data_IF_066248047599
#
_entry.id   IF_066248047599
#
_cell.length_a   1.000
_cell.length_b   1.000
_cell.length_c   1.000
_cell.angle_alpha   90.00
_cell.angle_beta   90.00
_cell.angle_gamma   90.00
#
_symmetry.space_group_name_H-M   'P 1'
#
loop_
_entity.id
_entity.type
_entity.pdbx_description
1 polymer ?
#
# COMPACT_ATOMS: atom_id res chain seq x y z
N UNK A 1 4.93 13.27 4.35
CA UNK A 1 3.95 11.67 4.26
C UNK A 1 5.17 10.81 3.58
N UNK A 2 5.89 9.60 4.64
CA UNK A 2 7.18 8.80 3.90
C UNK A 2 6.33 7.88 3.14
N UNK A 3 7.10 6.60 2.06
CA UNK A 3 6.28 5.66 1.90
C UNK A 3 5.92 4.70 2.70
N UNK A 4 6.36 5.14 4.25
CA UNK A 4 6.34 4.04 5.44
C UNK A 4 5.29 4.10 5.79
N UNK A 5 4.89 5.59 6.34
CA UNK A 5 3.59 6.34 6.45
C UNK A 5 2.62 5.72 5.79
N UNK A 6 2.60 5.70 4.55
CA UNK A 6 1.53 5.63 3.05
C UNK A 6 0.96 3.67 3.47
N UNK A 7 1.49 3.44 3.23
CA UNK A 7 1.75 1.51 3.67
C UNK A 7 1.38 1.52 4.82
N UNK A 8 1.73 2.16 6.35
CA UNK A 8 1.00 1.56 7.31
C UNK A 8 -0.88 1.59 7.28
N UNK A 9 -1.06 2.95 6.75
CA UNK A 9 -2.23 3.31 7.13
C UNK A 9 -2.92 3.20 5.67
N UNK A 10 -2.49 2.60 4.66
CA UNK A 10 -3.27 1.73 3.70
C UNK A 10 -3.67 0.36 4.12
N UNK A 11 -2.45 -0.56 4.72
CA UNK A 11 -2.65 -1.52 5.47
C UNK A 11 -3.58 -1.55 6.27
N UNK A 12 -3.82 -0.36 6.88
CA UNK A 12 -5.21 0.04 8.04
C UNK A 12 -6.22 -0.19 7.61
N UNK A 13 -6.53 0.75 6.49
CA UNK A 13 -7.56 0.49 5.20
C UNK A 13 -7.92 -0.80 4.96
N UNK A 14 -6.80 -1.71 4.45
CA UNK A 14 -7.28 -3.13 3.88
C UNK A 14 -7.28 -4.51 5.28
N UNK A 15 -7.37 -3.78 6.71
CA UNK A 15 -7.39 -4.68 7.47
C UNK A 15 -6.16 -5.84 7.88
N UNK A 16 -5.28 -5.28 6.85
CA UNK A 16 -3.61 -6.15 6.98
C UNK A 16 -3.06 -5.49 8.56
N UNK A 17 -2.55 -6.79 8.95
CA UNK A 17 -1.48 -6.69 10.12
C UNK A 17 -0.35 -6.34 9.65
N UNK A 18 0.30 -5.58 9.67
CA UNK A 18 1.78 -5.22 9.89
C UNK A 18 2.77 -6.46 10.92
N UNK A 19 3.52 -7.23 10.62
CA UNK A 19 3.99 -8.07 11.43
C UNK A 19 5.12 -7.20 12.04
N UNK A 20 4.83 -6.70 13.56
CA UNK A 20 5.99 -6.06 14.37
C UNK A 20 6.14 -7.01 15.47
N UNK A 21 6.27 -8.27 15.39
CA UNK A 21 6.49 -9.08 16.86
C UNK A 21 7.82 -9.68 16.75
N UNK A 22 8.19 -9.67 17.55
CA UNK A 22 9.70 -10.29 17.73
C UNK A 22 9.93 -11.92 17.59
N UNK A 23 8.72 -12.26 17.99
CA UNK A 23 8.73 -13.80 17.93
C UNK A 23 8.29 -14.35 16.63
N UNK A 24 8.25 -13.97 15.49
CA UNK A 24 7.12 -14.27 14.36
C UNK A 24 8.98 -14.00 13.64
N UNK A 25 10.10 -14.29 13.58
CA UNK A 25 11.58 -14.48 13.23
C UNK A 25 12.31 -12.76 12.69
N UNK A 26 11.20 -11.53 12.80
CA UNK A 26 11.90 -10.69 12.62
C UNK A 26 13.12 -10.15 13.78
N UNK A 27 12.74 -10.87 15.09
CA UNK A 27 13.77 -10.70 16.38
C UNK A 27 13.80 -8.92 16.96
N UNK A 28 13.94 -9.03 18.04
CA UNK A 28 13.81 -7.90 18.70
C UNK A 28 13.86 -5.98 18.30
N UNK A 29 14.33 -6.10 17.19
CA UNK A 29 14.34 -4.56 16.62
C UNK A 29 13.09 -5.02 14.61
N UNK A 30 12.64 -5.98 15.09
CA UNK A 30 11.64 -5.71 13.69
C UNK A 30 10.70 -4.70 13.94
N UNK A 31 10.57 -3.93 12.97
CA UNK A 31 9.70 -2.77 12.80
C UNK A 31 8.42 -2.86 11.81
N UNK A 32 8.53 -4.15 11.39
CA UNK A 32 7.37 -4.68 10.16
C UNK A 32 7.92 -4.37 8.81
N UNK A 33 8.95 -3.87 8.59
CA UNK A 33 9.65 -3.97 7.13
C UNK A 33 10.83 -4.61 6.77
N UNK A 34 10.78 -5.01 5.61
CA UNK A 34 12.34 -5.33 5.00
C UNK A 34 13.38 -4.57 4.58
N UNK A 35 13.96 -4.84 4.28
CA UNK A 35 15.63 -3.99 3.65
C UNK A 35 14.87 -3.47 2.27
N UNK A 36 13.88 -3.94 1.58
CA UNK A 36 13.30 -3.43 0.29
C UNK A 36 12.40 -2.32 0.44
N UNK A 37 12.36 -1.90 2.32
CA UNK A 37 10.80 -1.20 2.28
C UNK A 37 9.56 -2.05 1.97
N UNK A 38 9.14 -3.33 1.75
CA UNK A 38 7.86 -4.19 1.79
C UNK A 38 7.38 -4.02 3.29
N UNK A 39 5.82 -4.11 3.61
CA UNK A 39 5.79 -3.87 4.60
C UNK A 39 5.70 -5.66 4.77
N UNK A 40 5.97 -6.23 6.45
CA UNK A 40 5.82 -8.08 6.48
C UNK A 40 4.65 -7.87 7.34
N UNK A 41 3.94 -9.09 6.67
CA UNK A 41 2.54 -9.22 7.01
C UNK A 41 2.78 -10.90 7.67
N UNK A 42 3.87 -11.43 7.81
CA UNK A 42 4.02 -12.82 7.86
C UNK A 42 5.36 -13.52 7.76
N UNK A 43 6.30 -12.82 8.51
CA UNK A 43 7.97 -13.13 8.20
C UNK A 43 8.06 -14.77 7.99
N UNK A 44 7.70 -15.51 8.62
CA UNK A 44 7.85 -16.98 8.57
C UNK A 44 7.77 -17.25 7.44
N UNK A 45 6.43 -17.22 6.81
CA UNK A 45 5.71 -17.73 5.50
C UNK A 45 6.59 -16.32 4.27
N UNK A 46 7.27 -15.77 4.63
CA UNK A 46 7.72 -14.74 3.60
C UNK A 46 6.72 -14.37 2.75
N UNK A 47 5.66 -14.01 3.52
CA UNK A 47 4.59 -12.77 3.14
C UNK A 47 4.69 -11.28 3.19
N UNK A 48 5.06 -10.64 2.18
CA UNK A 48 4.92 -8.97 2.18
C UNK A 48 4.09 -8.26 1.41
N UNK A 49 4.33 -7.16 1.63
CA UNK A 49 3.11 -6.05 0.88
C UNK A 49 3.80 -5.23 0.31
N UNK A 50 3.25 -4.58 -0.65
CA UNK A 50 4.08 -3.12 -1.39
C UNK A 50 3.15 -2.80 -2.65
N UNK A 51 2.34 -2.01 -2.18
CA UNK A 51 1.30 -1.63 -3.40
C UNK A 51 2.15 -0.77 -4.26
N UNK A 52 3.07 0.08 -3.32
CA UNK A 52 4.06 1.02 -4.72
C UNK A 52 4.81 0.71 -5.32
N UNK A 53 5.24 -0.73 -5.58
CA UNK A 53 6.09 -1.14 -6.44
C UNK A 53 5.20 -2.54 -7.23
N UNK A 54 4.29 -3.27 -6.18
CA UNK A 54 3.53 -4.60 -7.07
C UNK A 54 2.20 -4.20 -6.99
N UNK A 55 2.45 -4.69 -8.58
CA UNK A 55 1.03 -4.55 -9.28
C UNK A 55 -0.26 -5.51 -8.71
N UNK A 56 -0.16 -6.41 -8.31
CA UNK A 56 -1.13 -7.55 -7.73
C UNK A 56 -1.48 -6.90 -6.63
N UNK A 57 -0.74 -6.74 -5.62
CA UNK A 57 -0.96 -5.40 -3.99
C UNK A 57 -1.58 -4.59 -4.50
N UNK A 58 -1.55 -4.12 -5.47
CA UNK A 58 -1.71 -2.63 -5.76
C UNK A 58 -3.74 -2.65 -6.15
N UNK A 59 -3.30 -3.79 -7.30
CA UNK A 59 -4.95 -4.37 -7.64
C UNK A 59 -5.79 -4.74 -6.51
N UNK A 60 -5.26 -5.44 -5.61
CA UNK A 60 -6.17 -6.09 -4.64
C UNK A 60 -6.54 -5.19 -3.53
N UNK A 61 -5.60 -4.24 -3.39
CA UNK A 61 -6.02 -3.14 -2.37
C UNK A 61 -7.06 -2.31 -3.02
N UNK A 62 -7.09 -1.77 -4.03
CA UNK A 62 -7.95 -1.18 -4.79
C UNK A 62 -9.53 -1.83 -4.71
N UNK A 63 -9.65 -3.22 -5.28
CA UNK A 63 -10.89 -3.98 -4.88
C UNK A 63 -10.96 -4.25 -3.64
N UNK A 64 -10.24 -4.47 -2.62
CA UNK A 64 -10.62 -5.05 -1.33
C UNK A 64 -11.55 -3.37 -0.87
N UNK A 65 -10.99 -2.43 -0.93
CA UNK A 65 -11.36 -1.19 -0.92
C UNK A 65 -12.73 -0.32 -1.59
N UNK A 66 -13.09 -1.49 -2.76
CA UNK A 66 -14.13 -1.07 -3.74
C UNK A 66 -13.64 0.52 -4.92
N UNK A 67 -12.14 0.81 -4.76
CA UNK A 67 -11.92 2.36 -4.96
C UNK A 67 -11.94 2.26 -7.24
N UNK A 68 -12.36 1.06 -7.18
CA UNK A 68 -12.34 0.91 -8.96
C UNK A 68 -13.89 0.88 -9.49
N UNK A 69 -14.79 1.79 -8.38
CA UNK A 69 -16.27 2.85 -9.08
C UNK A 69 -16.41 3.50 -9.97
N UNK A 70 -16.94 3.22 -11.05
CA UNK A 70 -17.47 3.97 -12.06
C UNK A 70 -16.17 4.31 -13.27
N UNK A 71 -16.10 4.05 -14.43
CA UNK A 71 -15.10 4.73 -15.46
C UNK A 71 -16.07 5.99 -16.42
N UNK A 72 -16.13 6.85 -15.58
CA UNK A 72 -16.82 8.36 -16.21
C UNK A 72 -15.61 9.71 -16.10
N UNK A 73 -14.30 9.06 -15.67
CA UNK A 73 -12.83 10.26 -15.89
C UNK A 73 -11.97 9.28 -16.90
N UNK A 74 -11.67 10.52 -18.09
CA UNK A 74 -10.40 9.79 -18.97
C UNK A 74 -9.49 9.87 -18.42
N UNK A 75 -9.20 8.51 -17.82
CA UNK A 75 -8.07 7.79 -16.63
C UNK A 75 -6.28 8.63 -17.04
N UNK A 76 -6.48 9.31 -18.17
CA UNK A 76 -4.66 9.28 -18.25
C UNK A 76 -4.77 11.00 -17.85
N UNK A 77 -5.82 11.47 -18.07
CA UNK A 77 -5.56 12.95 -17.46
C UNK A 77 -5.06 13.11 -16.19
N UNK A 78 -5.96 12.91 -15.55
CA UNK A 78 -5.92 12.71 -13.64
C UNK A 78 -4.48 11.98 -13.05
N UNK A 79 -4.27 11.11 -13.76
CA UNK A 79 -2.96 10.22 -12.78
C UNK A 79 -1.75 10.82 -13.18
N UNK A 80 -1.68 11.02 -14.10
CA UNK A 80 -0.58 12.11 -14.63
C UNK A 80 -0.39 13.31 -13.71
N UNK A 81 -1.25 14.06 -13.60
CA UNK A 81 -1.29 15.39 -12.72
C UNK A 81 -1.06 15.49 -11.17
N UNK A 82 -1.25 14.15 -10.68
CA UNK A 82 -1.44 13.70 -9.32
C UNK A 82 -0.06 13.53 -8.24
N UNK A 83 0.77 12.52 -9.26
CA UNK A 83 1.39 12.23 -8.85
C UNK A 83 3.18 11.65 -8.95
N UNK A 84 3.27 12.84 -9.99
CA UNK A 84 5.01 13.37 -10.37
C UNK A 84 5.86 12.25 -10.74
N UNK A 85 5.13 10.91 -11.43
CA UNK A 85 5.78 9.67 -11.58
C UNK A 85 5.85 9.32 -12.63
N UNK A 86 7.19 8.49 -12.91
CA UNK A 86 7.73 8.72 -14.61
C UNK A 86 6.84 7.70 -15.31
N UNK A 87 6.21 6.66 -14.71
CA UNK A 87 5.03 6.13 -15.50
C UNK A 87 3.45 6.20 -15.02
N UNK A 88 2.57 5.47 -15.88
CA UNK A 88 1.37 5.73 -15.49
C UNK A 88 1.08 4.68 -14.79
N UNK A 89 1.76 3.82 -14.84
CA UNK A 89 1.73 2.65 -13.91
C UNK A 89 2.14 2.69 -12.46
N UNK A 90 2.96 3.40 -12.05
CA UNK A 90 4.02 3.90 -11.03
C UNK A 90 2.63 5.06 -10.49
N UNK A 91 1.97 5.95 -11.06
CA UNK A 91 1.31 6.68 -10.85
C UNK A 91 0.10 6.07 -10.56
N UNK A 92 -0.35 5.39 -10.93
CA UNK A 92 -1.88 4.37 -10.75
C UNK A 92 -1.78 3.81 -9.36
N UNK A 93 -0.78 3.31 -9.06
CA UNK A 93 -0.01 2.19 -7.71
C UNK A 93 -0.60 3.25 -6.76
N UNK A 94 0.18 4.85 -6.80
CA UNK A 94 0.48 5.06 -6.29
C UNK A 94 -0.56 5.98 -5.49
N UNK A 95 -1.55 6.24 -6.84
CA UNK A 95 -2.85 7.04 -6.51
C UNK A 95 -4.23 6.05 -5.47
N UNK A 96 -3.73 4.79 -5.78
CA UNK A 96 -4.67 3.70 -4.64
C UNK A 96 -4.22 3.99 -3.54
N UNK A 97 -2.81 3.51 -3.53
CA UNK A 97 -2.51 3.67 -1.85
C UNK A 97 -2.47 5.17 -1.30
N UNK A 98 -2.52 6.46 -2.24
CA UNK A 98 -3.04 7.30 -0.79
C UNK A 98 -4.41 7.31 -0.90
N UNK A 99 -4.99 6.71 -1.86
CA UNK A 99 -6.61 6.75 -1.70
C UNK A 99 -7.09 5.66 -0.40
N UNK A 100 -6.15 4.70 -0.15
CA UNK A 100 -6.61 3.69 0.55
C UNK A 100 -5.95 4.27 1.96
N UNK A 101 -5.12 5.15 2.29
CA UNK A 101 -4.03 6.01 3.39
C UNK A 101 -4.91 6.69 3.68
N UNK A 102 -5.98 7.51 3.07
CA UNK A 102 -6.75 8.35 3.38
C UNK A 102 -8.22 8.00 4.03
N UNK A 103 -8.19 6.74 3.70
CA UNK A 103 -9.41 5.87 4.33
C UNK A 103 -9.07 5.36 5.57
N UNK A 104 -7.67 4.80 5.81
CA UNK A 104 -7.19 4.46 6.85
C UNK A 104 -6.98 5.32 7.78
N UNK A 105 -6.22 6.67 7.59
CA UNK A 105 -6.56 7.60 8.23
C UNK A 105 -7.40 7.84 8.60
N UNK A 106 -9.16 8.06 7.96
CA UNK A 106 -10.31 8.10 8.71
C UNK A 106 -10.89 7.27 10.01
N UNK A 107 -10.64 6.13 9.65
CA UNK A 107 -10.54 4.81 10.30
C UNK A 107 -10.24 5.07 12.09
N UNK A 108 -10.75 5.03 13.28
CA UNK A 108 -10.56 5.38 14.82
C UNK A 108 -9.68 4.49 15.29
#
# INVERSE_FOLDING_TARGET
MTDRELLELAAKAAGLKIDKSPHNGGGTKNDGFDLLGNAVLDWHNNIRWNPLTDDGDALRLAVDLGLLSHPTIPHEQAIAKFTGAKSLHAATRRAIVRAATEIGRAMA
#
